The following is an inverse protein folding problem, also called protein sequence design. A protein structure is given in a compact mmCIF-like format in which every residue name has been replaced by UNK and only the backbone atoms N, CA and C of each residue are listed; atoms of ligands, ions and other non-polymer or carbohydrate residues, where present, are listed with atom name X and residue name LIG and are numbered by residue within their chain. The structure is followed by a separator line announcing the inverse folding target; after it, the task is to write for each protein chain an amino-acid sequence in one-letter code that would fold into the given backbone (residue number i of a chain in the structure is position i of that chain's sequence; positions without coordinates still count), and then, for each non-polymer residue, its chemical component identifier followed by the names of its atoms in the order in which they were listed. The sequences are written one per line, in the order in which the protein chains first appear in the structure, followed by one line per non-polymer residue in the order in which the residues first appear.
data_IF_589694816012
#
_entry.id   IF_589694816012
#
_cell.length_a   1.000
_cell.length_b   1.000
_cell.length_c   1.000
_cell.angle_alpha   90.00
_cell.angle_beta   90.00
_cell.angle_gamma   90.00
#
_symmetry.space_group_name_H-M   'P 1'
#
loop_
_entity.id
_entity.type
_entity.pdbx_description
1 polymer ?
#
# COMPACT_ATOMS: atom_id res chain seq x y z
N UNK A 1 23.42 -33.00 28.46
CA UNK A 1 23.48 -30.99 28.18
C UNK A 1 21.95 -31.33 26.96
N UNK A 2 21.22 -30.13 27.54
CA UNK A 2 19.95 -29.82 26.63
C UNK A 2 20.63 -28.17 26.57
N UNK A 3 21.08 -27.71 24.74
CA UNK A 3 21.88 -26.47 24.46
C UNK A 3 20.15 -26.02 24.50
N UNK A 4 19.80 -24.95 25.14
CA UNK A 4 18.42 -23.61 24.98
C UNK A 4 19.31 -22.91 23.75
N UNK A 5 18.50 -23.08 22.44
CA UNK A 5 18.73 -22.19 21.37
C UNK A 5 17.90 -21.33 21.81
N UNK A 6 18.94 -20.03 22.15
CA UNK A 6 18.09 -18.80 22.33
C UNK A 6 18.15 -18.25 20.84
N UNK A 7 17.18 -18.44 20.13
CA UNK A 7 16.59 -17.45 19.15
C UNK A 7 17.13 -16.08 19.62
N UNK A 8 17.71 -15.39 19.00
CA UNK A 8 17.96 -14.09 18.78
C UNK A 8 16.71 -13.54 18.50
N UNK A 9 15.88 -12.58 19.17
CA UNK A 9 14.53 -11.95 18.78
C UNK A 9 14.33 -11.37 17.82
N UNK A 10 15.55 -10.41 17.76
CA UNK A 10 15.94 -9.67 16.45
C UNK A 10 16.02 -10.55 14.90
N UNK A 11 16.69 -11.64 14.77
CA UNK A 11 16.35 -12.60 14.14
C UNK A 11 15.28 -13.28 13.94
N UNK A 12 14.40 -13.64 14.79
CA UNK A 12 13.26 -14.13 14.84
C UNK A 12 12.19 -13.31 13.76
N UNK A 13 11.93 -11.81 14.73
CA UNK A 13 11.55 -10.91 13.89
C UNK A 13 11.58 -10.54 12.77
N UNK A 14 13.25 -10.33 12.41
CA UNK A 14 13.50 -10.21 10.83
C UNK A 14 12.86 -11.78 10.02
N UNK A 15 12.98 -12.82 10.39
CA UNK A 15 12.60 -13.78 9.74
C UNK A 15 10.57 -13.81 9.55
N UNK A 16 10.10 -13.77 10.69
CA UNK A 16 8.67 -13.39 10.76
C UNK A 16 8.43 -11.96 9.67
N UNK A 17 9.14 -11.03 9.75
CA UNK A 17 9.21 -9.42 8.52
C UNK A 17 9.35 -10.22 7.08
N UNK A 18 10.54 -10.84 6.89
CA UNK A 18 10.76 -11.78 5.61
C UNK A 18 9.46 -12.97 5.03
N UNK A 19 9.36 -13.42 6.31
CA UNK A 19 7.77 -14.43 6.13
C UNK A 19 6.37 -13.74 5.87
N UNK A 20 6.32 -12.10 6.60
CA UNK A 20 5.34 -11.90 6.06
C UNK A 20 4.72 -10.49 5.29
N UNK A 21 5.36 -10.70 4.20
CA UNK A 21 5.22 -9.77 3.00
C UNK A 21 4.54 -10.21 2.45
N UNK A 22 3.82 -11.38 2.56
CA UNK A 22 2.55 -11.62 1.99
C UNK A 22 1.39 -10.72 2.44
N UNK A 23 1.01 -9.86 1.98
CA UNK A 23 0.02 -8.56 2.57
C UNK A 23 -1.46 -9.78 2.50
N UNK A 24 -2.33 -9.39 3.00
CA UNK A 24 -3.81 -9.36 2.67
C UNK A 24 -4.17 -8.13 1.69
N UNK A 25 -5.19 -8.89 0.55
CA UNK A 25 -6.10 -7.80 0.20
C UNK A 25 -6.76 -6.96 0.77
N UNK A 26 -6.92 -5.89 0.93
CA UNK A 26 -8.03 -5.07 1.30
C UNK A 26 -8.46 -3.84 0.33
N UNK A 27 -10.65 -4.39 0.69
CA UNK A 27 -10.94 -4.16 -0.30
C UNK A 27 -11.26 -2.24 0.23
N UNK A 28 -11.27 -1.63 -0.81
CA UNK A 28 -11.56 -0.09 -0.63
C UNK A 28 -12.84 -0.16 -0.38
N UNK A 29 -13.51 0.96 0.65
CA UNK A 29 -14.81 1.16 0.72
C UNK A 29 -14.91 2.07 0.90
N UNK A 30 -14.54 3.21 0.00
CA UNK A 30 -14.95 4.43 0.04
C UNK A 30 -14.73 4.76 -1.65
N UNK A 31 -15.51 5.81 -1.97
CA UNK A 31 -15.27 6.10 -3.43
C UNK A 31 -13.73 6.34 -3.85
N UNK A 32 -12.82 7.05 -2.91
CA UNK A 32 -11.87 7.41 -2.62
C UNK A 32 -10.59 7.45 -2.09
N UNK A 33 -11.00 6.08 -1.70
CA UNK A 33 -10.66 5.08 -0.28
C UNK A 33 -9.16 4.18 -0.58
N UNK A 34 -8.33 4.04 -2.08
CA UNK A 34 -7.43 3.64 -2.39
C UNK A 34 -6.70 3.43 -1.97
N UNK A 35 -5.71 4.82 -1.43
CA UNK A 35 -4.77 4.99 -0.39
C UNK A 35 -5.01 3.93 1.42
N UNK A 36 -6.32 4.25 1.71
CA UNK A 36 -6.59 3.71 2.92
C UNK A 36 -6.08 1.95 3.15
N UNK A 37 -6.71 1.75 1.84
CA UNK A 37 -6.81 -0.15 1.53
C UNK A 37 -5.02 -0.18 1.75
N UNK A 38 -4.36 0.24 0.81
CA UNK A 38 -3.40 0.21 0.49
C UNK A 38 -2.17 0.11 2.42
N UNK A 39 -2.64 1.39 2.70
CA UNK A 39 -1.95 2.00 3.94
C UNK A 39 -2.47 0.80 4.85
N UNK A 40 -3.94 -0.21 4.84
CA UNK A 40 -4.79 -1.00 6.12
C UNK A 40 -3.29 -2.32 5.52
N UNK A 41 -3.11 -2.70 4.25
CA UNK A 41 -2.78 -4.34 3.81
C UNK A 41 -1.43 -4.19 4.32
N UNK A 42 -0.53 -2.78 3.82
CA UNK A 42 0.84 -2.47 4.43
C UNK A 42 1.24 -2.68 5.86
N UNK A 43 0.47 -2.25 6.58
CA UNK A 43 0.41 -2.38 7.98
C UNK A 43 0.15 -3.04 8.61
N UNK A 44 -0.75 -4.58 8.13
CA UNK A 44 -1.12 -5.47 8.48
C UNK A 44 -2.86 -5.27 9.34
N UNK A 45 -3.50 -4.15 8.66
CA UNK A 45 -5.12 -3.69 9.44
C UNK A 45 -6.02 -3.75 9.12
N UNK A 46 -7.13 -3.71 9.47
CA UNK A 46 -8.45 -3.12 8.61
C UNK A 46 -8.55 -2.23 8.19
N UNK A 47 -9.16 -2.19 7.06
CA UNK A 47 -9.57 0.03 6.38
C UNK A 47 -9.90 0.35 7.75
N UNK A 48 -10.90 -0.06 8.36
CA UNK A 48 -11.35 0.82 9.53
C UNK A 48 -10.66 1.41 10.15
N UNK A 49 -9.51 0.67 10.64
CA UNK A 49 -8.65 0.91 11.38
C UNK A 49 -7.30 1.72 10.73
N UNK A 50 -7.19 1.76 10.03
CA UNK A 50 -6.08 2.68 8.53
C UNK A 50 -6.78 3.90 8.40
N UNK A 51 -7.94 3.89 8.10
CA UNK A 51 -8.52 5.09 8.17
C UNK A 51 -8.39 6.15 9.10
N UNK A 52 -8.04 5.81 10.42
CA UNK A 52 -7.98 6.44 12.07
C UNK A 52 -6.38 7.13 11.72
N UNK A 53 -5.84 6.78 10.78
CA UNK A 53 -4.23 7.35 10.56
C UNK A 53 -4.09 8.31 9.59
N UNK A 54 -5.29 9.36 8.72
CA UNK A 54 -5.56 10.32 8.16
C UNK A 54 -6.04 11.06 8.81
N UNK A 55 -5.52 12.38 8.40
CA UNK A 55 -5.83 13.73 9.70
C UNK A 55 -7.39 13.92 9.36
N UNK A 56 -7.68 14.07 7.95
CA UNK A 56 -9.16 14.19 7.69
C UNK A 56 -9.68 12.85 6.37
N UNK A 57 -10.60 12.11 7.62
CA UNK A 57 -10.99 11.25 6.62
C UNK A 57 -12.46 11.28 5.58
N UNK A 58 -13.02 12.87 5.49
CA UNK A 58 -13.70 12.95 4.34
C UNK A 58 -13.07 12.93 3.24
N UNK A 59 -12.15 13.17 3.03
CA UNK A 59 -10.64 12.95 1.71
C UNK A 59 -11.33 11.59 1.17
N UNK A 60 -11.72 10.58 1.89
CA UNK A 60 -12.02 9.62 1.38
C UNK A 60 -12.97 9.09 0.70
N UNK A 61 -14.31 10.54 0.98
CA UNK A 61 -15.18 10.51 0.50
C UNK A 61 -15.43 11.28 -1.05
N UNK A 62 -14.37 12.27 -0.93
CA UNK A 62 -14.31 13.53 -1.96
C UNK A 62 -13.19 13.57 -2.60
N UNK A 63 -12.04 13.57 -2.50
CA UNK A 63 -10.92 13.90 -3.33
C UNK A 63 -9.74 12.87 -3.97
N UNK A 64 -9.55 11.90 -2.43
CA UNK A 64 -8.91 11.10 -2.18
C UNK A 64 -7.78 11.33 -0.99
N UNK A 65 -6.61 11.02 -1.50
CA UNK A 65 -5.13 11.20 -0.34
C UNK A 65 -4.13 11.67 -1.44
N UNK A 66 -3.35 12.70 -0.91
CA UNK A 66 -2.41 12.84 -1.97
C UNK A 66 -1.05 11.77 -1.03
N UNK A 67 0.24 11.85 -2.04
CA UNK A 67 1.30 11.15 -1.47
C UNK A 67 1.22 11.69 0.31
N UNK A 68 1.66 12.71 0.22
CA UNK A 68 2.63 13.66 1.71
C UNK A 68 1.39 13.07 2.71
N UNK A 69 0.38 13.17 2.43
CA UNK A 69 -0.95 12.49 3.59
C UNK A 69 -0.69 11.11 3.34
N UNK A 70 -0.44 10.09 2.05
CA UNK A 70 -0.44 8.57 2.68
C UNK A 70 0.75 8.07 3.61
N UNK A 71 2.06 9.23 3.36
CA UNK A 71 3.43 8.86 3.85
C UNK A 71 3.54 9.39 5.55
N UNK A 72 2.54 10.32 5.77
CA UNK A 72 1.85 10.89 7.15
C UNK A 72 1.13 9.82 7.95
N UNK A 73 0.16 9.31 6.89
CA UNK A 73 -0.37 7.70 7.91
C UNK A 73 0.20 6.47 8.22
N UNK A 74 0.85 6.20 6.90
CA UNK A 74 1.96 5.61 7.12
C UNK A 74 2.90 5.67 8.92
N UNK A 75 3.95 7.11 8.80
CA UNK A 75 3.70 7.41 10.05
C UNK A 75 3.57 7.31 11.22
N UNK A 76 1.87 7.43 11.30
CA UNK A 76 1.28 7.36 12.37
C UNK A 76 1.12 6.01 12.44
N UNK A 77 1.21 5.19 11.85
CA UNK A 77 1.20 3.57 11.63
C UNK A 77 2.77 3.74 12.45
N UNK A 78 4.09 4.30 12.54
CA UNK A 78 5.35 3.89 12.52
C UNK A 78 6.00 3.35 12.08
N UNK A 79 5.50 3.47 10.45
CA UNK A 79 6.55 3.18 9.62
C UNK A 79 6.98 4.35 8.88
N UNK A 80 8.45 4.63 8.54
CA UNK A 80 9.28 5.60 7.93
C UNK A 80 9.16 5.24 6.65
N UNK A 81 8.51 6.22 5.78
CA UNK A 81 7.98 6.47 4.29
C UNK A 81 8.86 7.87 3.42
N UNK A 82 9.08 7.87 2.29
CA UNK A 82 9.22 9.01 1.70
C UNK A 82 8.15 8.77 0.45
N UNK A 83 7.93 9.80 -0.45
CA UNK A 83 7.27 9.66 -2.22
C UNK A 83 7.91 10.63 -2.84
N UNK A 84 8.45 10.48 -3.92
CA UNK A 84 8.63 10.79 -5.14
C UNK A 84 8.39 10.45 -6.60
N UNK A 85 8.44 11.49 -7.51
CA UNK A 85 7.93 11.31 -8.95
C UNK A 85 8.55 10.51 -9.42
N UNK A 86 7.62 9.41 -10.15
CA UNK A 86 8.04 8.39 -10.41
C UNK A 86 9.12 8.46 -11.94
N UNK A 87 10.17 7.89 -11.83
CA UNK A 87 11.21 7.88 -12.87
C UNK A 87 11.63 6.28 -13.05
N UNK A 88 11.10 5.45 -14.34
CA UNK A 88 11.40 4.01 -14.48
C UNK A 88 13.23 3.87 -13.94
N UNK A 89 13.80 4.69 -15.02
CA UNK A 89 15.24 4.01 -14.90
C UNK A 89 15.90 4.73 -13.49
N UNK A 90 15.61 5.38 -12.57
CA UNK A 90 16.18 5.84 -11.54
C UNK A 90 15.45 4.90 -9.97
N UNK A 91 13.91 4.40 -10.59
CA UNK A 91 13.65 4.09 -9.36
C UNK A 91 12.98 2.46 -9.70
N UNK A 92 13.04 1.76 -10.56
CA UNK A 92 12.96 0.07 -11.03
C UNK A 92 12.85 -0.57 -10.07
N UNK A 93 13.96 -0.34 -8.94
CA UNK A 93 14.38 -1.27 -7.64
C UNK A 93 12.60 -0.89 -6.65
N UNK A 94 12.96 0.27 -6.26
CA UNK A 94 11.53 0.97 -5.32
C UNK A 94 10.65 0.53 -6.13
N UNK A 95 9.98 0.34 -7.48
CA UNK A 95 9.07 0.33 -7.95
C UNK A 95 8.71 -1.31 -7.50
N UNK A 96 9.56 -2.29 -7.90
CA UNK A 96 9.42 -3.23 -7.47
C UNK A 96 9.70 -4.34 -6.02
N UNK A 97 10.21 -3.09 -5.00
CA UNK A 97 10.23 -3.83 -3.81
C UNK A 97 9.09 -4.13 -2.96
N UNK A 98 8.69 -5.08 -2.75
CA UNK A 98 7.40 -5.27 -1.79
C UNK A 98 7.57 -4.03 -1.00
N UNK A 99 5.68 -3.50 -0.65
CA UNK A 99 5.68 -2.39 0.43
C UNK A 99 5.78 -1.43 -0.02
N UNK A 100 5.92 -0.88 -1.36
CA UNK A 100 5.98 0.28 -2.31
C UNK A 100 4.81 0.49 -2.67
N UNK A 101 4.21 1.53 -2.42
CA UNK A 101 2.27 2.11 -2.92
C UNK A 101 3.18 3.04 -4.29
N UNK A 102 2.55 2.54 -4.94
CA UNK A 102 2.34 3.53 -6.82
C UNK A 102 1.25 3.80 -6.69
N UNK A 103 1.19 5.18 -7.28
CA UNK A 103 0.25 6.17 -7.61
C UNK A 103 0.03 6.14 -9.13
N UNK A 104 -0.81 5.75 -9.91
CA UNK A 104 -1.08 5.76 -11.42
C UNK A 104 -2.02 7.29 -11.77
N UNK A 105 -1.65 7.91 -12.78
CA UNK A 105 -1.94 8.99 -13.35
C UNK A 105 -3.60 8.66 -13.61
N UNK A 106 -4.31 9.95 -13.37
CA UNK A 106 -5.72 9.67 -14.16
C UNK A 106 -5.57 8.98 -15.41
N UNK A 107 -6.59 8.31 -15.48
CA UNK A 107 -6.95 7.38 -16.98
C UNK A 107 -8.52 7.24 -17.38
N UNK A 108 -8.57 6.53 -18.43
CA UNK A 108 -10.20 6.14 -18.58
C UNK A 108 -11.15 5.17 -17.42
N UNK A 109 -9.86 4.25 -16.72
CA UNK A 109 -10.07 3.27 -16.01
C UNK A 109 -10.56 3.62 -14.39
N UNK A 110 -9.20 4.76 -14.30
CA UNK A 110 -8.97 5.71 -12.97
C UNK A 110 -9.45 6.83 -13.61
N UNK A 111 -10.76 7.22 -13.36
CA UNK A 111 -10.21 9.02 -13.86
C UNK A 111 -10.12 10.33 -12.61
N UNK A 112 -9.81 9.65 -11.30
CA UNK A 112 -9.07 10.23 -10.34
C UNK A 112 -7.41 10.04 -10.21
N UNK A 113 -6.94 8.79 -10.50
CA UNK A 113 -5.80 7.90 -10.57
C UNK A 113 -6.42 6.68 -9.19
N UNK A 114 -5.06 6.03 -9.30
CA UNK A 114 -5.39 5.03 -8.59
C UNK A 114 -3.74 4.83 -7.73
N UNK A 115 -4.17 4.23 -6.62
CA UNK A 115 -3.34 3.47 -5.56
C UNK A 115 -3.13 2.11 -5.48
N UNK A 116 -1.58 1.87 -5.95
CA UNK A 116 -1.75 0.64 -6.10
C UNK A 116 -0.91 -0.10 -4.74
N UNK A 117 -0.52 -1.21 -3.87
CA UNK A 117 0.38 -1.85 -3.22
C UNK A 117 1.44 -2.87 -3.77
N UNK A 118 2.49 -2.87 -4.08
CA UNK A 118 3.42 -3.99 -4.21
C UNK A 118 3.52 -5.12 -3.23
N UNK A 119 3.13 -6.28 -3.48
CA UNK A 119 2.90 -7.61 -2.51
C UNK A 119 4.62 -8.13 -3.20
N UNK A 120 4.97 -9.74 -2.65
CA UNK A 120 6.28 -9.87 -2.88
C UNK A 120 6.17 -10.37 -5.09
N UNK A 121 4.65 -10.68 -5.34
CA UNK A 121 4.99 -11.07 -6.89
C UNK A 121 3.72 -10.18 -7.28
N UNK A 122 3.18 -9.49 -6.75
CA UNK A 122 1.94 -8.84 -8.02
C UNK A 122 1.33 -7.24 -6.93
N UNK A 123 0.91 -6.65 -8.07
CA UNK A 123 0.27 -5.53 -7.56
C UNK A 123 -1.07 -5.74 -6.88
N UNK A 124 -1.56 -5.40 -5.40
CA UNK A 124 -2.42 -5.20 -4.68
C UNK A 124 -3.72 -4.20 -5.49
N UNK A 125 -4.30 -4.14 -6.08
CA UNK A 125 -5.37 -3.26 -6.32
C UNK A 125 -6.88 -3.64 -5.39
N UNK A 126 -7.03 -2.12 -4.76
CA UNK A 126 -8.02 -2.47 -3.68
C UNK A 126 -9.35 -1.90 -4.58
N UNK A 127 -9.67 -1.74 -5.73
CA UNK A 127 -10.81 -1.80 -6.38
C UNK A 127 -10.45 -1.86 -7.87
N UNK A 128 -10.60 -3.55 -7.94
CA UNK A 128 -10.63 -4.47 -9.20
C UNK A 128 -11.37 -4.55 -10.19
N UNK A 129 -12.82 -4.44 -9.62
CA UNK A 129 -14.16 -4.50 -10.18
C UNK A 129 -14.65 -3.03 -10.81
N UNK A 130 -13.96 -2.10 -10.43
CA UNK A 130 -14.45 -0.46 -11.00
C UNK A 130 -15.19 -0.82 -12.29
N UNK A 131 -15.97 0.31 -12.32
CA UNK A 131 -16.94 1.16 -10.69
C UNK A 131 -17.86 0.58 -10.33
N UNK A 132 -17.64 -0.38 -9.87
CA UNK A 132 -18.89 -1.14 -9.26
C UNK A 132 -17.89 -1.01 -7.85
N UNK A 133 -19.09 -0.30 -6.87
CA UNK A 133 -18.41 0.04 -5.25
C UNK A 133 -19.51 -1.07 -4.29
N UNK A 134 -20.64 -1.50 -5.00
CA UNK A 134 -21.09 -2.24 -4.30
C UNK A 134 -21.67 -3.37 -4.72
N UNK A 135 -20.88 -4.90 -4.48
CA UNK A 135 -19.62 -4.51 -3.48
C UNK A 135 -17.75 -4.30 -4.54
N UNK A 136 -17.38 -3.56 -4.19
CA UNK A 136 -16.08 -3.15 -4.38
C UNK A 136 -15.23 -4.80 -4.21
N UNK A 137 -14.40 -5.30 -4.83
CA UNK A 137 -13.83 -6.32 -4.81
C UNK A 137 -11.96 -6.01 -4.53
N UNK A 138 -11.20 -6.49 -3.82
CA UNK A 138 -9.88 -5.81 -4.01
C UNK A 138 -9.14 -7.40 -4.31
N UNK A 139 -8.07 -7.48 -5.37
CA UNK A 139 -7.50 -8.14 -6.06
C UNK A 139 -6.03 -8.21 -6.07
N UNK A 140 -4.83 -9.08 -6.77
CA UNK A 140 -3.86 -9.03 -6.79
C UNK A 140 -3.86 -9.24 -8.71
N UNK A 141 -2.87 -8.20 -9.13
CA UNK A 141 -2.58 -8.74 -10.53
C UNK A 141 -1.30 -8.64 -10.70
N UNK A 142 -1.05 -9.35 -11.40
CA UNK A 142 0.48 -9.99 -12.28
C UNK A 142 0.97 -8.46 -12.30
N UNK A 143 0.24 -7.39 -13.10
CA UNK A 143 1.04 -6.02 -13.61
C UNK A 143 0.10 -4.96 -13.19
N UNK A 144 0.65 -3.87 -12.76
CA UNK A 144 -0.11 -2.53 -12.16
C UNK A 144 -0.60 -2.30 -13.69
N UNK A 145 -1.74 -1.52 -13.34
CA UNK A 145 -2.46 -1.09 -14.29
C UNK A 145 -2.40 0.85 -14.42
N UNK A 146 -2.34 1.02 -15.76
CA UNK A 146 -1.89 2.41 -16.06
C UNK A 146 -0.67 3.19 -15.80
N UNK A 147 -0.15 4.19 -15.87
CA UNK A 147 1.19 4.76 -15.86
C UNK A 147 1.27 5.49 -14.40
N UNK A 148 2.26 4.62 -13.69
CA UNK A 148 3.02 5.64 -12.90
C UNK A 148 3.05 6.65 -12.59
N UNK A 149 2.72 7.75 -11.90
CA UNK A 149 2.84 8.88 -11.49
C UNK A 149 4.40 9.29 -10.36
N UNK A 150 3.68 8.70 -9.21
CA UNK A 150 4.69 8.55 -8.09
C UNK A 150 4.87 7.77 -7.56
N UNK A 151 5.81 6.88 -6.52
CA UNK A 151 5.62 6.06 -5.39
C UNK A 151 6.14 6.46 -4.38
N UNK A 152 5.78 5.24 -3.20
CA UNK A 152 5.63 6.26 -2.32
C UNK A 152 6.21 4.82 -1.19
N UNK A 153 7.67 4.85 -1.31
CA UNK A 153 8.54 3.32 -0.54
C UNK A 153 9.40 3.55 0.66
N UNK A 154 9.67 2.68 1.30
CA UNK A 154 10.64 2.68 2.76
C UNK A 154 11.43 3.77 2.00
N UNK A 155 11.97 4.65 3.66
CA UNK A 155 13.07 4.91 3.84
C UNK A 155 13.79 4.90 5.12
N UNK A 156 14.90 4.01 4.92
CA UNK A 156 15.73 3.97 6.21
C UNK A 156 16.94 4.87 6.26
#
# INVERSE_FOLDING_TARGET
MRGKIILDIDEVMEKKRAQSLDFKSVVQKHPMGCAIACVAARCGLSYQKAISFFENKNHAWTRGYYCPEVVMALANAGYKYKYQLFDFERHFVELETPGTIAFTKPDQQYPAGHFFLKSRRWWMNPWSNYPLITPAKASFQSELQGKVSYIIYEHY
#
